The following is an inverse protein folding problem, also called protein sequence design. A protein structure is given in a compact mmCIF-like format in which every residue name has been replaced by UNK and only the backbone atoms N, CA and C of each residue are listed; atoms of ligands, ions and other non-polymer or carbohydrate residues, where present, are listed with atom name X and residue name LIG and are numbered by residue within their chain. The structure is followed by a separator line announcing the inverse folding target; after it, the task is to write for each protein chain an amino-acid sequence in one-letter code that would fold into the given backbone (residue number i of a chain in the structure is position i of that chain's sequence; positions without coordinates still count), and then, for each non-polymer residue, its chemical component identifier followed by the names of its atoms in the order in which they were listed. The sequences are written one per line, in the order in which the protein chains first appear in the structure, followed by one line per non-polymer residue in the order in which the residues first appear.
data_IF_464437930464
#
_entry.id   IF_464437930464
#
_cell.length_a   1.000
_cell.length_b   1.000
_cell.length_c   1.000
_cell.angle_alpha   90.00
_cell.angle_beta   90.00
_cell.angle_gamma   90.00
#
_symmetry.space_group_name_H-M   'P 1'
#
loop_
_entity.id
_entity.type
_entity.pdbx_description
1 polymer ?
#
# COMPACT_ATOMS: atom_id res chain seq x y z
N UNK A 1 13.51 45.29 -14.91
CA UNK A 1 13.60 44.31 -15.50
C UNK A 1 14.43 43.38 -15.42
N UNK A 2 14.60 42.18 -15.16
CA UNK A 2 14.98 41.04 -14.98
C UNK A 2 14.18 39.54 -15.39
N UNK A 3 14.09 39.13 -16.72
CA UNK A 3 13.17 38.02 -17.07
C UNK A 3 14.16 37.02 -16.86
N UNK A 4 14.18 35.61 -15.50
CA UNK A 4 14.17 34.62 -15.49
C UNK A 4 13.14 33.39 -16.67
N UNK A 5 13.31 32.87 -17.86
CA UNK A 5 12.84 31.60 -17.85
C UNK A 5 13.10 30.84 -17.20
N UNK A 6 12.10 29.31 -17.51
CA UNK A 6 12.69 28.45 -16.63
C UNK A 6 12.68 27.47 -17.42
N UNK A 7 14.41 27.02 -16.71
CA UNK A 7 15.26 26.27 -17.29
C UNK A 7 14.14 24.45 -17.73
N UNK A 8 14.20 24.42 -18.85
CA UNK A 8 13.63 23.01 -19.16
C UNK A 8 14.80 22.00 -19.33
N UNK A 9 14.97 21.07 -18.17
CA UNK A 9 15.58 20.26 -18.20
C UNK A 9 15.80 18.64 -18.73
N UNK A 10 16.93 18.24 -19.98
CA UNK A 10 16.35 17.24 -20.49
C UNK A 10 16.73 15.64 -20.02
N UNK A 11 16.10 14.65 -20.30
CA UNK A 11 15.97 13.60 -19.41
C UNK A 11 17.61 12.94 -19.50
N UNK A 12 17.98 13.40 -20.11
CA UNK A 12 19.77 13.40 -20.11
C UNK A 12 20.47 13.88 -19.07
N UNK A 13 20.36 15.09 -19.11
CA UNK A 13 20.62 16.07 -17.71
C UNK A 13 20.68 15.83 -16.29
N UNK A 14 19.05 15.47 -16.59
CA UNK A 14 18.34 14.70 -14.58
C UNK A 14 19.46 13.37 -14.01
N UNK A 15 19.48 12.42 -15.65
CA UNK A 15 20.12 11.47 -15.30
C UNK A 15 21.25 11.78 -14.65
N UNK A 16 22.31 12.84 -15.82
CA UNK A 16 23.50 12.97 -14.90
C UNK A 16 23.83 13.32 -13.67
N UNK A 17 22.86 14.42 -13.23
CA UNK A 17 22.94 15.16 -12.45
C UNK A 17 22.42 14.46 -11.21
N UNK A 18 21.63 13.35 -11.55
CA UNK A 18 21.55 12.18 -10.34
C UNK A 18 22.18 11.51 -9.80
N UNK A 19 23.59 11.12 -11.16
CA UNK A 19 24.13 10.08 -11.15
C UNK A 19 25.35 10.65 -10.48
N UNK A 20 25.67 12.16 -10.58
CA UNK A 20 26.54 12.97 -9.82
C UNK A 20 26.21 13.23 -8.22
N UNK A 21 24.98 13.31 -8.01
CA UNK A 21 24.93 13.41 -6.90
C UNK A 21 25.26 12.18 -5.50
N UNK A 22 24.69 10.88 -6.34
CA UNK A 22 25.46 10.05 -5.87
C UNK A 22 27.12 9.94 -6.01
N UNK A 23 27.77 10.70 -6.47
CA UNK A 23 29.47 10.34 -6.29
C UNK A 23 29.75 11.74 -5.82
N UNK A 24 28.38 12.39 -5.16
CA UNK A 24 29.32 13.70 -4.11
C UNK A 24 29.31 13.48 -2.75
N UNK A 25 28.49 12.19 -2.42
CA UNK A 25 28.28 11.49 -1.09
C UNK A 25 29.19 10.60 -1.18
N UNK A 26 30.84 10.91 -1.80
CA UNK A 26 31.62 9.77 -1.57
C UNK A 26 32.72 10.72 -0.72
N UNK A 27 32.44 12.20 -0.33
CA UNK A 27 33.47 12.82 0.81
C UNK A 27 32.24 12.96 2.09
N UNK A 28 31.89 12.65 2.63
CA UNK A 28 31.95 12.63 3.80
C UNK A 28 33.08 12.95 4.96
N UNK A 29 33.42 13.03 5.89
CA UNK A 29 34.53 12.09 6.63
C UNK A 29 34.04 11.10 7.16
N UNK A 30 34.58 10.07 7.51
CA UNK A 30 34.51 8.91 7.72
C UNK A 30 34.13 9.14 9.70
N UNK A 31 33.09 8.19 9.69
CA UNK A 31 32.57 7.96 11.28
C UNK A 31 33.42 6.32 11.49
N UNK A 32 34.04 6.51 12.08
CA UNK A 32 34.83 5.10 12.72
C UNK A 32 34.06 3.80 13.13
N UNK A 33 32.59 4.34 13.07
CA UNK A 33 31.82 2.41 13.70
C UNK A 33 31.54 2.14 12.50
N UNK A 34 31.85 1.75 11.19
CA UNK A 34 31.70 0.89 10.34
C UNK A 34 31.97 -0.74 11.11
N UNK A 35 30.57 -1.43 11.44
CA UNK A 35 30.93 -2.75 11.82
C UNK A 35 31.56 -3.62 10.44
N UNK A 36 32.42 -4.56 10.54
CA UNK A 36 33.18 -4.47 9.06
C UNK A 36 32.74 -6.16 8.49
N UNK A 37 31.44 -6.36 9.21
CA UNK A 37 31.34 -7.98 8.35
C UNK A 37 30.00 -7.58 8.64
N UNK A 38 29.08 -7.41 7.13
CA UNK A 38 27.89 -7.58 6.90
C UNK A 38 28.06 -8.97 5.69
N UNK A 39 27.85 -9.95 5.75
CA UNK A 39 28.04 -11.16 5.25
C UNK A 39 27.73 -10.82 3.87
N UNK A 40 28.35 -11.53 2.75
CA UNK A 40 27.94 -10.87 1.31
C UNK A 40 26.46 -11.52 1.05
N UNK A 41 25.77 -10.80 0.46
CA UNK A 41 24.63 -11.85 -0.11
C UNK A 41 24.65 -12.71 -0.87
N UNK A 42 23.79 -13.74 -0.17
CA UNK A 42 23.60 -15.12 -1.54
C UNK A 42 23.37 -14.36 -2.92
N UNK A 43 24.23 -14.92 -4.14
CA UNK A 43 23.24 -15.48 -5.18
C UNK A 43 22.16 -16.67 -5.18
N UNK A 44 21.33 -16.77 -5.38
CA UNK A 44 19.66 -17.27 -5.44
C UNK A 44 19.68 -17.53 -6.55
N UNK A 45 20.14 -18.88 -7.34
CA UNK A 45 19.42 -19.37 -8.76
C UNK A 45 17.67 -20.23 -8.18
N UNK A 46 16.90 -19.72 -8.78
CA UNK A 46 15.43 -20.35 -8.87
C UNK A 46 15.41 -21.68 -10.07
N UNK A 47 15.00 -22.83 -9.11
CA UNK A 47 15.32 -24.00 -9.82
C UNK A 47 14.33 -24.30 -10.29
N UNK A 48 12.57 -24.31 -8.96
CA UNK A 48 11.57 -24.41 -9.50
C UNK A 48 10.67 -23.24 -9.30
N UNK A 49 9.62 -23.15 -10.06
CA UNK A 49 8.51 -22.80 -9.51
C UNK A 49 7.30 -23.07 -9.85
N UNK A 50 5.85 -22.95 -9.43
CA UNK A 50 4.23 -23.04 -9.14
C UNK A 50 3.63 -21.56 -9.23
N UNK A 51 2.08 -21.80 -9.58
CA UNK A 51 1.62 -20.97 -9.16
C UNK A 51 -0.16 -21.82 -8.78
N UNK A 52 -1.22 -21.23 -7.86
CA UNK A 52 -1.86 -21.57 -7.52
C UNK A 52 -2.82 -20.11 -7.04
N UNK A 53 -3.92 -21.34 -6.91
CA UNK A 53 -4.58 -19.53 -6.08
C UNK A 53 -6.09 -19.88 -5.40
N UNK A 54 -6.57 -19.07 -4.82
CA UNK A 54 -8.21 -19.76 -4.10
C UNK A 54 -9.06 -18.24 -4.47
N UNK A 55 -10.58 -18.78 -4.30
CA UNK A 55 -11.15 -17.54 -4.53
C UNK A 55 -12.20 -17.27 -2.66
N UNK A 56 -11.70 -15.88 -2.18
CA UNK A 56 -12.87 -16.04 -1.36
C UNK A 56 -13.55 -15.03 -1.24
N UNK A 57 -14.91 -15.29 -0.95
CA UNK A 57 -16.12 -14.31 -0.94
C UNK A 57 -16.18 -13.11 -0.30
N UNK A 58 -16.85 -12.35 -0.59
CA UNK A 58 -16.72 -10.76 -0.10
C UNK A 58 -18.26 -10.78 0.56
N UNK A 59 -18.58 -10.14 1.20
CA UNK A 59 -19.70 -9.01 1.74
C UNK A 59 -19.43 -7.87 0.26
N UNK A 60 -20.09 -7.72 -0.44
CA UNK A 60 -20.27 -6.75 -1.66
C UNK A 60 -19.45 -5.29 -1.22
N UNK A 61 -17.98 -5.09 -1.51
CA UNK A 61 -17.22 -3.94 -0.91
C UNK A 61 -16.90 -2.96 -2.12
N UNK A 62 -17.93 -1.73 -1.77
CA UNK A 62 -18.12 -0.98 -3.20
C UNK A 62 -17.30 0.48 -3.08
N UNK A 63 -16.92 1.13 -4.28
CA UNK A 63 -15.75 1.65 -4.36
C UNK A 63 -15.39 2.24 -5.72
N UNK A 64 -14.74 3.17 -6.20
CA UNK A 64 -14.49 3.44 -7.69
C UNK A 64 -16.42 3.94 -8.37
N UNK A 65 -17.10 4.03 -7.89
CA UNK A 65 -18.64 3.50 -8.59
C UNK A 65 -19.74 1.87 -9.08
N UNK A 66 -18.64 1.24 -8.62
CA UNK A 66 -18.85 -0.19 -8.52
C UNK A 66 -18.38 -1.09 -7.31
N UNK A 67 -18.32 -2.08 -7.28
CA UNK A 67 -18.26 -3.49 -6.56
C UNK A 67 -17.41 -4.38 -6.79
N UNK A 68 -17.01 -5.00 -5.95
CA UNK A 68 -15.94 -6.38 -6.14
C UNK A 68 -17.13 -7.54 -5.24
N UNK A 69 -17.19 -8.49 -4.87
CA UNK A 69 -18.21 -9.69 -4.72
C UNK A 69 -17.09 -10.80 -4.47
N UNK A 70 -15.91 -10.43 -4.68
CA UNK A 70 -15.21 -11.92 -3.88
C UNK A 70 -13.66 -11.09 -4.24
N UNK A 71 -12.36 -11.91 -4.00
CA UNK A 71 -11.61 -11.68 -3.82
C UNK A 71 -10.65 -12.89 -4.28
N UNK A 72 -9.45 -12.69 -5.08
CA UNK A 72 -8.64 -14.16 -5.65
C UNK A 72 -6.85 -13.37 -4.88
N UNK A 73 -6.54 -15.03 -4.21
CA UNK A 73 -5.49 -15.15 -3.75
C UNK A 73 -4.51 -15.22 -4.67
N UNK A 74 -3.92 -14.96 -4.89
CA UNK A 74 -2.59 -15.24 -6.16
C UNK A 74 -1.84 -16.13 -5.29
N UNK A 75 -0.76 -17.10 -5.49
CA UNK A 75 -0.06 -17.97 -4.72
C UNK A 75 0.93 -18.38 -5.46
N UNK A 76 2.46 -17.77 -5.39
CA UNK A 76 3.43 -18.00 -5.61
C UNK A 76 4.43 -19.18 -5.35
N UNK A 77 4.70 -20.19 -5.43
CA UNK A 77 5.72 -20.98 -4.85
C UNK A 77 7.11 -20.75 -5.90
N UNK A 78 8.86 -20.47 -5.12
CA UNK A 78 9.70 -20.50 -5.32
C UNK A 78 10.83 -21.57 -5.10
N UNK A 79 11.59 -22.44 -5.72
CA UNK A 79 12.16 -22.89 -4.85
C UNK A 79 13.76 -22.60 -5.48
N UNK A 80 15.19 -22.92 -4.53
CA UNK A 80 16.17 -23.02 -5.18
C UNK A 80 17.08 -23.69 -5.30
N UNK A 81 17.87 -23.87 -5.97
CA UNK A 81 19.03 -24.65 -6.31
C UNK A 81 19.51 -25.53 -4.91
N UNK A 82 19.59 -24.47 -4.07
CA UNK A 82 19.84 -25.30 -2.45
C UNK A 82 18.43 -25.76 -2.07
N UNK A 83 17.52 -26.20 -2.34
CA UNK A 83 16.74 -27.01 -1.89
C UNK A 83 15.78 -26.39 -0.81
N UNK A 84 15.87 -24.80 -1.12
CA UNK A 84 14.78 -23.90 -0.27
C UNK A 84 13.92 -23.73 -1.05
N UNK A 85 12.45 -23.85 -0.51
CA UNK A 85 11.25 -23.41 -1.21
C UNK A 85 10.25 -22.66 -0.18
N UNK A 86 9.86 -21.71 -1.14
CA UNK A 86 8.87 -20.57 -0.16
C UNK A 86 7.72 -19.97 -0.99
N UNK A 87 6.43 -19.92 -0.35
CA UNK A 87 5.43 -19.54 -0.68
C UNK A 87 5.29 -18.09 -0.64
N UNK A 88 4.38 -17.15 -1.81
CA UNK A 88 4.37 -15.89 -1.46
C UNK A 88 2.68 -15.86 -1.90
N UNK A 89 2.14 -15.05 -1.40
CA UNK A 89 0.99 -14.66 -1.43
C UNK A 89 0.79 -13.17 -1.60
N UNK A 90 -0.36 -12.70 -2.68
CA UNK A 90 -0.91 -11.55 -3.36
C UNK A 90 -2.43 -11.66 -3.83
N UNK A 91 -2.98 -10.67 -2.86
CA UNK A 91 -4.17 -10.40 -3.01
C UNK A 91 -4.69 -9.76 -4.61
N UNK A 92 -5.61 -9.99 -5.53
CA UNK A 92 -5.55 -9.23 -6.94
C UNK A 92 -6.74 -8.10 -6.47
N UNK A 93 -6.59 -6.63 -6.97
CA UNK A 93 -7.76 -6.16 -6.89
C UNK A 93 -7.61 -5.53 -8.64
N UNK A 94 -8.26 -6.05 -9.12
CA UNK A 94 -8.67 -5.42 -10.66
C UNK A 94 -9.38 -3.98 -10.28
N UNK A 95 -10.21 -3.84 -9.81
CA UNK A 95 -11.15 -2.65 -9.92
C UNK A 95 -10.17 -1.40 -9.83
N UNK A 96 -9.46 -1.87 -8.35
CA UNK A 96 -8.66 -0.98 -7.71
C UNK A 96 -7.54 -0.69 -8.83
N UNK A 97 -6.95 -1.44 -9.59
CA UNK A 97 -5.83 -1.38 -10.20
C UNK A 97 -6.04 -0.83 -11.27
N UNK A 98 -6.88 -1.11 -12.16
CA UNK A 98 -7.57 -0.34 -13.39
C UNK A 98 -8.71 -0.66 -13.92
N UNK A 99 -9.66 0.51 -13.79
CA UNK A 99 -11.31 0.55 -13.46
C UNK A 99 -11.64 0.33 -14.97
N UNK A 100 -10.52 0.02 -16.58
CA UNK A 100 -10.82 0.02 -17.54
C UNK A 100 -11.07 -1.49 -17.95
N UNK A 101 -9.99 -2.66 -17.47
CA UNK A 101 -9.86 -3.74 -17.43
C UNK A 101 -11.16 -4.34 -16.68
N UNK A 102 -11.34 -3.95 -15.42
CA UNK A 102 -12.19 -4.54 -14.77
C UNK A 102 -13.92 -4.04 -15.23
N UNK A 103 -13.54 -3.09 -16.06
CA UNK A 103 -15.28 -2.61 -17.00
C UNK A 103 -15.52 -3.49 -17.98
N UNK A 104 -14.41 -3.97 -18.77
CA UNK A 104 -14.75 -4.83 -19.92
C UNK A 104 -14.43 -5.81 -19.90
N UNK A 105 -14.73 -6.58 -18.76
CA UNK A 105 -14.26 -8.11 -17.92
C UNK A 105 -15.40 -8.50 -17.06
N UNK A 106 -15.85 -10.02 -16.81
CA UNK A 106 -16.44 -10.21 -15.31
C UNK A 106 -15.38 -10.27 -14.10
N UNK A 107 -15.61 -10.38 -13.18
CA UNK A 107 -14.28 -10.20 -11.85
C UNK A 107 -13.71 -11.68 -12.04
N UNK A 108 -14.40 -12.85 -12.26
CA UNK A 108 -13.29 -13.36 -12.56
C UNK A 108 -12.45 -13.21 -13.88
N UNK A 109 -12.73 -12.93 -14.85
CA UNK A 109 -11.88 -12.41 -16.01
C UNK A 109 -10.82 -11.72 -15.88
N UNK A 110 -11.36 -10.39 -15.74
CA UNK A 110 -10.31 -9.49 -14.82
C UNK A 110 -9.19 -10.42 -14.22
N UNK A 111 -9.54 -11.38 -12.73
CA UNK A 111 -8.27 -11.82 -11.89
C UNK A 111 -7.97 -12.77 -12.50
N UNK A 112 -8.27 -13.56 -13.73
CA UNK A 112 -7.41 -14.72 -14.34
C UNK A 112 -6.78 -14.42 -15.19
N UNK A 113 -7.12 -12.64 -15.81
CA UNK A 113 -6.12 -12.03 -16.93
C UNK A 113 -4.84 -11.51 -15.65
N UNK A 114 -4.76 -11.32 -14.55
CA UNK A 114 -4.26 -10.41 -13.84
C UNK A 114 -3.60 -11.97 -13.23
N UNK A 115 -3.77 -12.80 -12.73
CA UNK A 115 -3.18 -14.45 -12.59
C UNK A 115 -2.14 -15.11 -13.67
N UNK A 116 -2.32 -14.52 -15.14
CA UNK A 116 -1.76 -15.01 -16.15
C UNK A 116 -0.56 -14.37 -15.76
N UNK A 117 -0.65 -13.18 -15.19
CA UNK A 117 0.79 -11.93 -15.29
C UNK A 117 1.66 -12.60 -14.55
N UNK A 118 1.54 -12.99 -13.12
CA UNK A 118 2.11 -13.78 -12.02
C UNK A 118 2.57 -14.68 -12.45
N UNK A 119 1.76 -15.45 -13.48
CA UNK A 119 2.36 -16.51 -13.79
C UNK A 119 3.49 -16.70 -14.91
N UNK A 120 3.02 -15.65 -15.56
CA UNK A 120 4.15 -15.42 -16.41
C UNK A 120 5.30 -15.14 -15.94
N UNK A 121 5.51 -14.18 -15.20
CA UNK A 121 6.39 -13.89 -13.94
C UNK A 121 7.79 -14.48 -13.62
N UNK A 122 6.70 -15.69 -13.20
CA UNK A 122 7.47 -17.14 -12.34
C UNK A 122 7.91 -17.73 -13.39
N UNK A 123 7.48 -17.95 -14.69
CA UNK A 123 8.37 -18.74 -15.81
C UNK A 123 9.68 -17.72 -16.40
N UNK A 124 9.44 -16.49 -16.43
CA UNK A 124 10.23 -15.81 -16.96
C UNK A 124 11.38 -16.21 -15.77
N UNK A 125 11.01 -16.33 -14.22
CA UNK A 125 12.21 -16.35 -13.50
C UNK A 125 12.84 -17.86 -13.73
N UNK A 126 12.27 -18.78 -13.59
CA UNK A 126 12.54 -20.17 -13.71
C UNK A 126 13.86 -20.13 -13.95
N UNK A 127 14.86 -20.88 -13.70
CA UNK A 127 16.28 -20.86 -13.82
C UNK A 127 17.59 -20.33 -14.39
N UNK A 128 16.45 -18.27 -13.40
CA UNK A 128 17.41 -17.59 -13.36
C UNK A 128 18.37 -17.47 -12.38
N UNK A 129 19.17 -16.07 -11.99
CA UNK A 129 19.34 -16.36 -10.32
C UNK A 129 19.02 -14.36 -10.01
N UNK A 130 19.06 -14.45 -8.79
CA UNK A 130 18.87 -13.00 -8.21
C UNK A 130 19.72 -12.94 -7.03
N UNK A 131 20.04 -11.65 -6.13
CA UNK A 131 21.15 -11.38 -4.94
C UNK A 131 19.95 -10.48 -4.39
N UNK A 132 19.05 -9.93 -4.87
CA UNK A 132 18.25 -8.94 -4.63
C UNK A 132 16.42 -8.57 -5.15
N UNK A 133 15.46 -8.81 -4.35
CA UNK A 133 14.45 -8.84 -4.98
C UNK A 133 13.86 -7.69 -5.16
N UNK A 134 14.44 -6.44 -4.87
CA UNK A 134 14.54 -5.23 -5.43
C UNK A 134 15.07 -5.40 -6.92
N UNK A 135 15.68 -5.51 -7.02
CA UNK A 135 15.95 -5.65 -8.56
C UNK A 135 15.64 -7.02 -9.84
N UNK A 136 15.23 -7.70 -9.13
CA UNK A 136 14.20 -8.63 -9.73
C UNK A 136 12.96 -8.02 -9.85
N UNK A 137 12.22 -7.34 -9.19
CA UNK A 137 11.26 -6.31 -9.31
C UNK A 137 11.19 -5.36 -10.82
N UNK A 138 12.91 -4.74 -10.36
CA UNK A 138 12.42 -4.28 -11.63
C UNK A 138 13.06 -4.92 -13.21
N UNK A 139 13.35 -6.06 -13.09
CA UNK A 139 13.92 -6.50 -14.24
C UNK A 139 12.65 -7.14 -14.73
N UNK A 140 11.58 -7.63 -14.21
CA UNK A 140 10.34 -8.21 -14.03
C UNK A 140 9.16 -7.17 -14.86
N UNK A 141 8.83 -6.22 -14.21
CA UNK A 141 7.98 -4.94 -14.34
C UNK A 141 7.96 -4.40 -16.00
N UNK A 142 8.74 -4.33 -16.64
CA UNK A 142 8.52 -3.86 -17.89
C UNK A 142 7.78 -4.84 -18.95
N UNK A 143 8.41 -6.67 -18.75
CA UNK A 143 7.99 -7.38 -19.18
C UNK A 143 6.67 -8.12 -19.25
N UNK A 144 6.69 -7.89 -17.95
CA UNK A 144 4.95 -8.50 -17.05
C UNK A 144 4.12 -7.38 -17.39
N UNK A 145 4.40 -5.79 -17.66
CA UNK A 145 3.33 -4.92 -17.86
C UNK A 145 2.98 -5.32 -19.56
N UNK A 146 4.57 -5.10 -20.04
CA UNK A 146 3.62 -5.31 -21.58
C UNK A 146 2.90 -6.47 -22.13
N UNK A 147 3.51 -7.57 -21.32
CA UNK A 147 2.53 -8.78 -21.99
C UNK A 147 1.32 -8.68 -21.24
N UNK A 148 0.74 -7.98 -20.33
CA UNK A 148 -0.54 -7.14 -19.57
C UNK A 148 -1.25 -6.65 -20.79
N UNK A 149 -0.80 -5.74 -20.74
CA UNK A 149 -1.53 -4.45 -21.99
C UNK A 149 -1.73 -5.77 -23.19
N UNK A 150 -0.92 -6.87 -23.57
CA UNK A 150 -1.35 -7.51 -24.50
C UNK A 150 -2.65 -8.09 -23.94
N UNK A 151 -2.90 -8.79 -23.03
CA UNK A 151 -3.94 -9.87 -22.88
C UNK A 151 -5.06 -9.25 -22.48
N UNK A 152 -5.27 -7.77 -21.81
CA UNK A 152 -6.13 -7.02 -21.77
C UNK A 152 -6.47 -6.25 -22.87
N UNK A 153 -5.58 -6.21 -24.03
CA UNK A 153 -6.28 -5.62 -24.48
C UNK A 153 -6.27 -3.98 -24.55
N UNK A 154 -5.51 -3.78 -23.47
CA UNK A 154 -5.66 -2.48 -22.66
C UNK A 154 -3.82 -1.98 -23.06
N UNK A 155 -3.77 -0.83 -24.19
CA UNK A 155 -2.47 -0.24 -24.88
C UNK A 155 -2.14 0.58 -23.41
N UNK A 156 -3.13 1.05 -22.57
CA UNK A 156 -2.80 1.84 -21.60
C UNK A 156 -2.94 1.43 -20.33
N UNK A 157 -2.56 -0.06 -20.02
CA UNK A 157 -2.74 -0.52 -18.81
C UNK A 157 -1.50 -0.03 -17.78
N UNK A 158 -2.57 0.27 -16.25
CA UNK A 158 -1.70 0.98 -15.57
C UNK A 158 -1.22 0.28 -14.67
N UNK A 159 0.26 0.71 -14.52
CA UNK A 159 1.03 -0.25 -13.72
C UNK A 159 1.22 -0.37 -12.44
N UNK A 160 0.00 0.02 -11.75
CA UNK A 160 -0.54 -0.77 -11.15
C UNK A 160 -1.21 -1.75 -11.01
N UNK A 161 -1.91 -2.65 -12.32
CA UNK A 161 -2.00 -3.76 -12.21
C UNK A 161 -1.22 -4.88 -12.34
N UNK A 162 0.18 -4.13 -13.30
CA UNK A 162 1.63 -5.35 -13.43
C UNK A 162 2.00 -5.06 -11.94
N UNK A 163 2.23 -3.93 -11.05
CA UNK A 163 2.47 -4.43 -9.85
C UNK A 163 1.63 -5.17 -8.92
N UNK A 164 0.51 -5.17 -8.58
CA UNK A 164 -0.55 -6.06 -8.13
C UNK A 164 -0.25 -7.28 -8.54
N UNK A 165 -0.39 -7.93 -10.08
CA UNK A 165 -0.10 -9.29 -10.30
C UNK A 165 1.36 -9.70 -9.86
N UNK A 166 2.06 -8.95 -9.61
CA UNK A 166 3.73 -9.51 -8.87
C UNK A 166 3.87 -9.41 -7.30
N UNK A 167 2.59 -9.12 -6.52
CA UNK A 167 2.63 -9.18 -5.24
C UNK A 167 3.26 -10.70 -4.77
N UNK A 168 2.53 -11.77 -5.52
CA UNK A 168 2.76 -12.77 -4.68
C UNK A 168 4.40 -13.32 -5.14
N UNK A 169 4.54 -12.95 -6.65
CA UNK A 169 6.29 -13.21 -6.78
C UNK A 169 7.29 -12.55 -5.83
N UNK A 170 6.80 -11.44 -5.59
CA UNK A 170 7.77 -10.45 -4.99
C UNK A 170 8.05 -10.90 -3.60
N UNK A 171 6.51 -11.40 -2.82
CA UNK A 171 6.35 -11.43 -1.33
C UNK A 171 7.43 -13.42 -1.68
N UNK A 172 7.16 -13.75 -2.36
CA UNK A 172 7.88 -15.35 -2.70
C UNK A 172 9.63 -14.92 -2.56
N UNK A 173 9.65 -14.16 -3.41
CA UNK A 173 11.42 -13.74 -3.26
C UNK A 173 11.86 -12.93 -2.06
N UNK A 174 11.41 -12.24 -1.89
CA UNK A 174 11.38 -11.50 -0.07
C UNK A 174 11.63 -12.97 1.21
N UNK A 175 11.01 -13.84 0.51
CA UNK A 175 11.06 -14.86 1.57
C UNK A 175 12.14 -15.93 1.52
N UNK A 176 12.15 -16.27 0.05
CA UNK A 176 13.16 -17.27 -0.35
C UNK A 176 14.78 -16.31 0.25
N UNK A 177 14.81 -14.96 -0.47
CA UNK A 177 15.82 -14.19 0.19
C UNK A 177 16.31 -14.20 1.51
N UNK A 178 15.50 -13.80 2.42
CA UNK A 178 15.73 -14.38 3.70
C UNK A 178 15.90 -15.66 4.70
N UNK A 179 15.11 -16.57 4.26
CA UNK A 179 15.89 -18.10 4.10
C UNK A 179 17.21 -18.01 4.13
N UNK A 180 17.76 -17.72 2.50
CA UNK A 180 19.37 -18.20 1.63
C UNK A 180 20.04 -17.55 2.69
N UNK A 181 19.56 -16.16 3.10
CA UNK A 181 20.68 -15.63 3.88
C UNK A 181 20.60 -15.52 5.39
N UNK A 182 20.12 -16.95 5.66
CA UNK A 182 19.62 -16.69 7.36
C UNK A 182 19.12 -15.51 8.44
N UNK A 183 18.61 -14.41 7.82
CA UNK A 183 17.43 -13.45 8.46
C UNK A 183 16.45 -14.07 9.02
N UNK A 184 16.43 -13.13 10.16
CA UNK A 184 15.21 -13.99 11.07
C UNK A 184 14.26 -12.61 11.01
N UNK A 185 14.41 -11.54 10.83
CA UNK A 185 13.68 -10.30 11.27
C UNK A 185 12.92 -9.80 9.85
N UNK A 186 12.07 -8.81 9.92
CA UNK A 186 11.93 -8.10 8.73
C UNK A 186 13.12 -6.56 8.35
N UNK A 187 13.44 -6.24 10.11
CA UNK A 187 14.80 -5.55 9.81
C UNK A 187 15.74 -6.25 8.90
N UNK A 188 16.60 -7.51 9.01
CA UNK A 188 17.31 -7.73 8.35
C UNK A 188 17.41 -8.31 6.94
N UNK A 189 15.88 -7.75 6.48
CA UNK A 189 15.69 -7.88 4.78
C UNK A 189 15.82 -6.79 4.37
N UNK A 190 15.04 -5.26 4.77
CA UNK A 190 15.78 -4.24 4.35
C UNK A 190 17.04 -3.71 3.93
N UNK A 191 17.35 -3.75 3.05
CA UNK A 191 18.64 -3.35 2.18
C UNK A 191 18.78 -1.95 2.67
N UNK A 192 20.55 -1.57 2.83
CA UNK A 192 21.05 -0.36 3.05
C UNK A 192 20.17 1.10 2.77
N UNK A 193 19.94 0.78 1.21
CA UNK A 193 19.55 1.99 1.06
C UNK A 193 17.87 2.71 1.47
N UNK A 194 17.09 1.45 1.59
CA UNK A 194 16.01 1.87 2.21
C UNK A 194 15.26 1.59 3.25
N UNK A 195 16.79 1.58 4.59
CA UNK A 195 16.68 1.45 6.13
C UNK A 195 15.52 2.68 6.71
N UNK A 196 16.45 4.12 6.05
CA UNK A 196 16.46 5.41 6.50
C UNK A 196 14.34 5.31 6.36
N UNK A 197 14.08 5.28 5.03
CA UNK A 197 12.36 5.37 4.65
C UNK A 197 11.57 4.40 5.86
N UNK A 198 12.60 3.42 6.62
CA UNK A 198 12.01 2.42 6.84
C UNK A 198 12.18 2.06 8.81
N UNK A 199 12.72 3.39 8.90
CA UNK A 199 13.57 3.41 10.70
C UNK A 199 12.99 3.41 11.88
N UNK A 200 11.71 3.84 11.74
CA UNK A 200 10.85 3.97 13.22
C UNK A 200 10.27 2.81 13.87
N UNK A 201 9.96 2.76 14.74
CA UNK A 201 9.43 1.56 15.39
C UNK A 201 8.25 2.05 16.53
N UNK A 202 7.14 1.95 15.78
CA UNK A 202 6.14 2.48 16.80
C UNK A 202 5.22 1.14 17.64
N UNK A 203 5.11 1.13 18.78
CA UNK A 203 4.52 0.18 19.81
C UNK A 203 3.43 -0.27 19.30
N UNK A 204 2.46 1.00 18.42
CA UNK A 204 1.43 0.61 18.44
C UNK A 204 1.03 0.79 16.68
N UNK A 205 0.22 0.25 16.26
CA UNK A 205 -0.53 0.54 14.73
C UNK A 205 -2.00 0.67 14.57
N UNK A 206 -2.41 2.09 14.29
CA UNK A 206 -3.68 1.98 13.73
C UNK A 206 -4.05 0.77 13.06
N UNK A 207 -5.35 0.37 13.51
CA UNK A 207 -6.30 -0.78 12.06
C UNK A 207 -7.18 -0.14 11.98
N UNK A 208 -7.15 0.67 11.39
CA UNK A 208 -8.29 1.91 10.42
C UNK A 208 -9.12 1.10 9.33
N UNK A 209 -10.51 0.92 9.57
CA UNK A 209 -11.28 0.00 9.21
C UNK A 209 -12.11 1.30 7.75
N UNK A 210 -11.99 0.46 7.46
CA UNK A 210 -12.69 1.47 6.01
C UNK A 210 -13.86 1.12 5.42
N UNK A 211 -15.30 2.49 5.40
CA UNK A 211 -16.59 2.50 5.29
C UNK A 211 -16.31 2.89 3.92
N UNK A 212 -17.53 2.11 3.16
CA UNK A 212 -17.92 2.35 1.69
C UNK A 212 -18.84 3.87 1.55
N UNK A 213 -19.01 4.36 0.54
CA UNK A 213 -19.83 4.83 0.10
C UNK A 213 -21.51 4.55 0.75
N UNK A 214 -21.90 5.78 1.37
CA UNK A 214 -23.56 5.27 1.54
C UNK A 214 -23.36 4.39 2.82
N UNK A 215 -21.87 4.22 3.91
CA UNK A 215 -22.13 3.63 5.04
C UNK A 215 -23.00 4.47 6.05
N UNK A 216 -23.84 4.33 6.81
CA UNK A 216 -24.38 5.21 8.07
C UNK A 216 -23.27 5.56 8.74
N UNK A 217 -24.00 7.37 9.73
CA UNK A 217 -23.60 7.28 10.44
C UNK A 217 -23.47 6.57 11.78
N UNK A 218 -24.60 5.69 12.09
CA UNK A 218 -24.55 5.24 12.98
C UNK A 218 -23.54 3.66 12.85
N UNK A 219 -23.20 3.19 12.02
CA UNK A 219 -22.08 2.08 11.81
C UNK A 219 -20.74 2.73 12.12
N UNK A 220 -20.45 4.04 11.39
CA UNK A 220 -19.37 4.90 11.89
C UNK A 220 -19.43 5.23 13.19
N UNK A 221 -20.18 5.75 13.99
CA UNK A 221 -20.32 6.12 15.35
C UNK A 221 -19.77 4.55 15.83
N UNK A 222 -20.33 3.22 15.56
CA UNK A 222 -20.62 1.58 16.47
C UNK A 222 -19.16 2.04 16.41
N UNK A 223 -18.27 1.73 15.48
CA UNK A 223 -16.70 1.69 15.17
C UNK A 223 -16.09 2.97 16.25
N UNK A 224 -16.23 4.11 16.25
CA UNK A 224 -16.17 4.63 17.34
C UNK A 224 -16.20 4.21 18.80
N UNK A 225 -17.26 3.91 19.13
CA UNK A 225 -17.55 3.22 20.42
C UNK A 225 -16.52 2.01 20.93
N UNK A 226 -16.20 1.20 19.65
CA UNK A 226 -15.67 0.11 19.62
C UNK A 226 -14.01 0.34 20.34
N UNK A 227 -13.58 1.89 19.90
CA UNK A 227 -12.27 2.09 19.77
C UNK A 227 -11.56 2.82 18.58
N UNK A 228 -12.43 2.33 17.57
CA UNK A 228 -11.72 3.17 16.06
C UNK A 228 -11.45 4.70 15.93
N UNK A 229 -10.42 5.12 16.35
CA UNK A 229 -10.34 6.15 16.73
C UNK A 229 -9.80 7.06 15.32
N UNK A 230 -9.20 6.40 14.24
CA UNK A 230 -9.12 7.09 12.60
C UNK A 230 -9.98 5.99 11.97
N UNK A 231 -10.59 6.80 11.42
CA UNK A 231 -11.40 6.15 9.99
C UNK A 231 -11.86 6.48 8.85
N UNK A 232 -11.52 5.50 8.09
CA UNK A 232 -11.43 5.50 5.99
C UNK A 232 -12.30 5.72 5.80
N UNK A 233 -13.21 6.80 5.44
CA UNK A 233 -14.53 7.56 4.45
C UNK A 233 -14.24 7.24 3.30
N UNK A 234 -14.90 6.41 2.61
CA UNK A 234 -15.28 7.17 1.28
C UNK A 234 -15.54 8.20 0.88
N UNK A 235 -15.85 8.83 0.28
CA UNK A 235 -16.34 10.08 -0.52
C UNK A 235 -16.64 9.61 -1.97
N UNK A 236 -16.74 10.51 -3.20
CA UNK A 236 -17.62 10.26 -4.37
C UNK A 236 -18.42 9.55 -4.89
N UNK A 237 -19.61 10.20 -4.66
CA UNK A 237 -20.89 9.43 -4.26
C UNK A 237 -21.19 8.90 -5.96
N UNK A 238 -21.82 7.56 -6.66
CA UNK A 238 -22.15 7.78 -7.94
C UNK A 238 -23.60 9.18 -8.25
N UNK A 239 -23.48 9.37 -9.33
CA UNK A 239 -24.42 10.45 -9.56
C UNK A 239 -23.25 11.38 -10.84
N UNK A 240 -24.12 12.77 -11.17
CA UNK A 240 -23.16 13.64 -12.08
C UNK A 240 -22.30 14.43 -10.41
N UNK A 241 -21.72 15.09 -11.25
CA UNK A 241 -20.63 15.58 -10.00
C UNK A 241 -21.33 16.95 -8.67
N UNK A 242 -22.35 17.47 -9.56
CA UNK A 242 -23.52 18.35 -8.05
C UNK A 242 -24.02 17.14 -7.27
N UNK A 243 -24.38 16.19 -7.84
CA UNK A 243 -25.24 15.07 -6.96
C UNK A 243 -24.26 14.25 -5.96
N UNK A 244 -22.83 14.26 -6.50
CA UNK A 244 -21.66 13.87 -5.79
C UNK A 244 -21.26 14.68 -4.67
N UNK A 245 -20.94 15.60 -4.90
CA UNK A 245 -21.02 16.94 -4.04
C UNK A 245 -21.66 17.09 -2.45
N UNK A 246 -22.60 16.91 -3.14
CA UNK A 246 -24.28 17.20 -2.29
C UNK A 246 -24.37 16.06 -1.03
N UNK A 247 -23.77 15.13 -1.59
CA UNK A 247 -24.28 13.34 -0.92
C UNK A 247 -23.05 13.19 -0.03
N UNK A 248 -21.75 14.18 -0.40
CA UNK A 248 -20.57 13.84 0.63
C UNK A 248 -20.76 15.37 1.64
N UNK A 249 -21.12 16.11 1.17
CA UNK A 249 -21.32 17.35 1.89
C UNK A 249 -22.01 17.08 2.84
N UNK A 250 -23.17 16.75 2.79
CA UNK A 250 -24.11 15.67 3.99
C UNK A 250 -23.45 14.69 4.51
N UNK A 251 -23.00 13.49 4.36
CA UNK A 251 -22.26 12.47 4.56
C UNK A 251 -21.58 13.51 5.87
N UNK A 252 -20.21 14.05 5.11
CA UNK A 252 -19.39 14.69 6.62
C UNK A 252 -20.31 15.24 7.68
N UNK A 253 -21.25 15.82 7.26
CA UNK A 253 -22.45 16.73 8.24
C UNK A 253 -23.41 15.85 8.82
N UNK A 254 -22.93 14.67 8.87
CA UNK A 254 -23.58 13.45 9.69
C UNK A 254 -22.74 12.53 10.69
N UNK A 255 -21.54 12.63 9.61
CA UNK A 255 -20.39 11.83 10.13
C UNK A 255 -19.98 12.85 11.43
N UNK A 256 -19.27 14.41 11.09
CA UNK A 256 -18.95 15.02 11.98
C UNK A 256 -20.02 15.43 13.21
N UNK A 257 -21.23 15.45 13.14
CA UNK A 257 -22.50 15.17 14.14
C UNK A 257 -22.53 14.33 15.06
N UNK A 258 -22.39 12.80 14.49
CA UNK A 258 -22.39 11.71 15.26
C UNK A 258 -20.81 11.75 15.93
N UNK A 259 -19.61 12.03 15.83
CA UNK A 259 -18.38 11.29 16.10
C UNK A 259 -17.56 12.55 16.45
N UNK A 260 -17.43 14.04 15.88
CA UNK A 260 -16.65 15.12 16.01
C UNK A 260 -16.47 15.21 17.09
N UNK A 261 -16.92 15.21 17.84
CA UNK A 261 -17.07 15.54 19.96
C UNK A 261 -16.46 14.96 20.56
N UNK A 262 -16.09 13.14 19.74
CA UNK A 262 -15.17 11.71 20.59
C UNK A 262 -13.54 12.34 20.36
N UNK A 263 -12.68 11.33 21.68
CA UNK A 263 -11.74 11.80 21.55
C UNK A 263 -10.69 10.62 21.85
N UNK A 264 -9.61 10.52 21.74
CA UNK A 264 -8.21 9.74 21.53
C UNK A 264 -7.26 10.23 22.14
N UNK A 265 -6.82 9.13 22.65
CA UNK A 265 -5.16 9.68 23.13
C UNK A 265 -4.01 9.67 22.16
N UNK A 266 -4.28 9.20 20.31
CA UNK A 266 -3.30 9.18 19.88
C UNK A 266 -3.33 10.45 18.88
N UNK A 267 -4.30 11.00 19.36
CA UNK A 267 -4.04 12.62 18.04
C UNK A 267 -3.51 13.66 19.29
N UNK A 268 -2.55 14.46 18.87
CA UNK A 268 -2.56 15.92 19.60
C UNK A 268 -3.34 16.79 19.96
N UNK A 269 -4.40 17.10 19.30
CA UNK A 269 -5.54 17.97 19.73
C UNK A 269 -6.32 17.13 20.36
N UNK A 270 -6.31 15.67 20.71
CA UNK A 270 -6.78 14.56 21.12
C UNK A 270 -8.20 14.38 20.74
N UNK A 271 -8.71 14.60 19.41
CA UNK A 271 -9.72 14.37 18.35
C UNK A 271 -9.53 13.52 17.28
N UNK A 272 -10.78 12.83 16.89
CA UNK A 272 -10.48 12.01 16.28
C UNK A 272 -10.38 12.01 14.81
N UNK A 273 -9.12 12.00 13.82
CA UNK A 273 -9.14 12.32 12.94
C UNK A 273 -10.24 11.63 11.86
N UNK A 274 -10.16 12.46 10.48
CA UNK A 274 -10.91 12.13 9.53
C UNK A 274 -10.21 11.52 8.30
N UNK A 275 -9.82 10.41 7.99
CA UNK A 275 -9.37 10.22 6.54
C UNK A 275 -10.46 9.97 5.41
N UNK A 276 -10.13 10.66 4.53
CA UNK A 276 -11.17 10.95 3.35
C UNK A 276 -10.29 9.77 2.19
N UNK A 277 -11.42 9.27 1.38
CA UNK A 277 -11.02 8.56 -0.23
C UNK A 277 -11.84 8.78 -0.85
N UNK A 278 -11.66 9.28 -1.89
CA UNK A 278 -12.24 9.52 -3.10
C UNK A 278 -12.42 9.14 -3.99
N UNK A 279 -11.03 7.93 -3.81
CA UNK A 279 -11.15 7.04 -5.55
C UNK A 279 -11.17 7.54 -6.82
N UNK A 280 -10.31 8.93 -6.69
CA UNK A 280 -9.91 9.63 -7.98
C UNK A 280 -11.44 10.38 -8.89
N UNK A 281 -12.46 10.73 -7.79
CA UNK A 281 -13.87 11.15 -8.51
C UNK A 281 -14.09 12.03 -8.39
N UNK A 282 -13.45 13.35 -7.62
CA UNK A 282 -13.48 14.87 -8.48
C UNK A 282 -13.11 14.95 -9.40
N UNK A 283 -13.67 15.57 -10.10
CA UNK A 283 -13.33 16.11 -11.83
C UNK A 283 -12.36 17.13 -11.58
N UNK A 284 -12.29 18.18 -10.08
CA UNK A 284 -12.35 19.53 -10.57
C UNK A 284 -12.12 19.54 -9.20
N UNK A 285 -10.72 20.74 -9.34
CA UNK A 285 -10.37 21.42 -7.76
C UNK A 285 -11.48 22.37 -6.92
N UNK A 286 -12.44 22.46 -7.53
CA UNK A 286 -13.24 23.47 -7.29
C UNK A 286 -14.61 22.92 -6.49
N UNK A 287 -14.53 21.32 -6.87
CA UNK A 287 -15.72 20.44 -5.88
C UNK A 287 -15.32 20.15 -4.96
N UNK A 288 -13.73 19.74 -4.86
CA UNK A 288 -13.25 19.13 -3.79
C UNK A 288 -13.18 20.36 -2.87
N UNK A 289 -12.82 22.01 -3.07
CA UNK A 289 -12.83 23.54 -2.43
C UNK A 289 -14.09 23.99 -1.95
N UNK A 290 -15.23 23.43 -2.39
CA UNK A 290 -17.14 23.12 -1.73
C UNK A 290 -16.32 21.96 -1.16
N UNK A 291 -16.17 20.95 -0.50
CA UNK A 291 -16.16 20.18 0.37
C UNK A 291 -15.52 20.49 1.42
N UNK A 292 -14.37 20.86 1.33
CA UNK A 292 -13.15 21.65 2.27
C UNK A 292 -14.40 22.79 3.07
N UNK A 293 -14.92 24.01 2.14
CA UNK A 293 -15.32 25.13 2.14
C UNK A 293 -16.54 24.88 3.74
N UNK A 294 -17.53 23.39 3.33
CA UNK A 294 -17.88 23.45 4.21
C UNK A 294 -17.80 22.54 5.81
N UNK A 295 -16.72 22.33 5.16
CA UNK A 295 -15.75 21.01 6.51
C UNK A 295 -15.36 22.47 7.38
N UNK A 296 -14.63 23.57 6.60
CA UNK A 296 -14.56 24.74 7.59
C UNK A 296 -16.12 25.13 8.37
N UNK A 297 -16.67 25.49 7.71
CA UNK A 297 -18.52 25.74 8.04
C UNK A 297 -18.64 25.05 9.31
N UNK A 298 -18.52 23.99 9.86
CA UNK A 298 -19.51 22.92 10.49
C UNK A 298 -18.04 22.75 11.40
N UNK A 299 -17.49 22.86 11.35
CA UNK A 299 -16.07 22.95 12.41
C UNK A 299 -15.24 21.68 12.14
N UNK A 300 -15.18 21.26 11.27
CA UNK A 300 -14.41 19.77 10.60
C UNK A 300 -13.10 19.77 10.00
N UNK A 301 -12.45 21.01 9.72
CA UNK A 301 -11.97 21.17 8.67
C UNK A 301 -10.89 20.76 9.47
N UNK A 302 -10.28 20.71 10.76
CA UNK A 302 -9.17 21.10 11.56
C UNK A 302 -8.26 19.00 12.11
N UNK A 303 -9.89 18.60 12.07
CA UNK A 303 -10.17 17.28 12.16
C UNK A 303 -9.23 16.49 10.86
N UNK A 304 -9.67 16.98 9.70
CA UNK A 304 -9.06 16.39 8.34
C UNK A 304 -7.70 15.69 8.24
N UNK A 305 -7.32 14.50 8.94
CA UNK A 305 -6.45 14.25 9.22
C UNK A 305 -5.39 14.29 7.33
N UNK A 306 -6.17 13.64 6.99
CA UNK A 306 -6.01 13.40 5.20
C UNK A 306 -6.87 13.16 4.22
N UNK A 307 -6.52 13.97 2.92
CA UNK A 307 -7.70 13.63 1.61
C UNK A 307 -6.55 12.30 0.44
N UNK A 308 -6.98 11.35 0.85
CA UNK A 308 -6.12 10.08 -0.30
C UNK A 308 -7.20 10.30 -1.62
N UNK A 309 -6.03 10.67 -2.62
CA UNK A 309 -6.48 10.41 -3.96
C UNK A 309 -7.37 10.76 -4.53
N UNK A 310 -7.77 12.25 -4.34
CA UNK A 310 -8.89 13.16 -4.93
C UNK A 310 -9.34 13.13 -6.12
N UNK A 311 -8.55 13.43 -6.83
CA UNK A 311 -8.34 13.07 -8.67
C UNK A 311 -7.89 12.31 -9.04
N UNK A 312 -8.84 11.83 -10.39
CA UNK A 312 -8.29 10.72 -11.48
C UNK A 312 -6.78 10.77 -11.67
N UNK A 313 -5.89 10.01 -11.89
CA UNK A 313 -4.59 9.84 -12.25
C UNK A 313 -3.94 10.75 -13.26
N UNK A 314 -4.81 11.39 -14.65
CA UNK A 314 -4.23 11.96 -15.62
C UNK A 314 -4.64 13.78 -15.10
N UNK A 315 -5.46 13.63 -13.42
CA UNK A 315 -5.28 14.93 -13.31
C UNK A 315 -4.15 15.40 -12.80
N UNK A 316 -3.66 16.71 -13.10
CA UNK A 316 -2.20 17.72 -12.54
C UNK A 316 -2.79 18.68 -11.99
N UNK A 317 -3.92 19.12 -11.51
CA UNK A 317 -4.32 20.22 -10.78
C UNK A 317 -2.95 20.08 -9.05
N UNK A 318 -2.60 21.48 -8.96
CA UNK A 318 -1.39 21.39 -7.72
C UNK A 318 -2.61 21.62 -6.54
N UNK A 319 -2.43 20.69 -5.56
CA UNK A 319 -3.37 20.30 -4.26
C UNK A 319 -2.17 20.96 -2.87
N UNK A 320 -1.46 21.53 -3.16
CA UNK A 320 -0.90 22.28 -1.89
C UNK A 320 -1.33 23.35 -1.46
N UNK A 321 -1.96 24.05 -2.08
CA UNK A 321 -2.61 25.38 -1.46
C UNK A 321 -4.57 24.86 -1.27
N UNK A 322 -4.61 23.84 -0.81
CA UNK A 322 -5.84 23.03 -0.24
C UNK A 322 -6.13 23.71 1.53
N UNK A 323 -5.05 23.41 1.78
CA UNK A 323 -4.66 23.81 3.62
C UNK A 323 -4.68 22.83 4.49
N UNK A 324 -5.05 21.21 3.26
CA UNK A 324 -5.46 19.93 4.21
C UNK A 324 -4.11 19.01 3.35
N UNK A 325 -3.92 17.83 4.26
CA UNK A 325 -2.96 17.16 3.86
C UNK A 325 -3.87 16.29 2.44
N UNK A 326 -3.18 16.16 1.24
CA UNK A 326 -3.49 15.32 0.50
C UNK A 326 -2.50 14.02 -0.14
N UNK A 327 -2.75 12.91 0.04
CA UNK A 327 -2.31 11.56 -0.27
C UNK A 327 -2.74 11.36 -1.45
N UNK A 328 -1.14 10.54 -2.63
CA UNK A 328 -1.17 9.80 -3.22
C UNK A 328 -0.90 8.25 -2.88
N UNK A 329 -2.34 7.68 -3.80
CA UNK A 329 -2.51 6.58 -3.77
C UNK A 329 -2.18 5.93 -5.18
N UNK A 330 -3.70 5.60 -6.09
CA UNK A 330 -3.29 5.19 -7.85
C UNK A 330 -2.87 5.83 -8.20
N UNK A 331 -2.21 7.39 -7.81
CA UNK A 331 -1.62 8.05 -9.21
C UNK A 331 0.08 7.79 -8.40
N UNK A 332 0.13 7.10 -7.47
CA UNK A 332 1.90 7.18 -7.18
C UNK A 332 2.24 6.29 -7.03
N UNK A 333 2.22 5.15 -8.55
CA UNK A 333 2.60 3.77 -8.46
C UNK A 333 4.33 3.26 -8.29
N UNK A 334 5.05 4.05 -9.11
CA UNK A 334 6.33 3.70 -9.41
C UNK A 334 6.80 5.20 -8.26
N UNK A 335 8.00 5.18 -8.26
CA UNK A 335 9.12 6.25 -6.96
C UNK A 335 9.20 7.44 -8.41
N UNK A 336 9.05 7.53 -9.92
CA UNK A 336 8.76 8.59 -10.73
C UNK A 336 7.42 9.36 -10.32
N UNK A 337 6.22 8.56 -9.96
CA UNK A 337 4.85 9.07 -10.16
C UNK A 337 4.80 9.48 -9.36
N UNK A 338 5.67 8.78 -7.94
CA UNK A 338 5.01 9.86 -6.56
C UNK A 338 6.09 10.93 -6.37
N UNK A 339 7.36 11.15 -7.30
CA UNK A 339 7.73 12.51 -7.22
C UNK A 339 6.95 13.43 -8.09
N UNK A 340 6.47 12.62 -8.98
CA UNK A 340 5.34 14.09 -9.38
C UNK A 340 4.63 14.45 -8.99
N UNK A 341 3.73 13.75 -7.93
CA UNK A 341 2.66 13.93 -7.29
C UNK A 341 3.16 14.64 -6.05
N UNK A 342 4.40 14.61 -5.36
CA UNK A 342 5.48 15.61 -4.74
C UNK A 342 5.14 17.02 -4.89
N UNK A 343 5.59 17.22 -6.52
CA UNK A 343 5.52 18.48 -6.85
C UNK A 343 4.25 18.97 -7.38
N UNK A 344 3.18 18.37 -7.13
CA UNK A 344 2.18 18.53 -7.62
C UNK A 344 1.11 18.73 -5.98
N UNK A 345 2.16 18.77 -4.87
CA UNK A 345 1.42 19.32 -3.70
C UNK A 345 1.20 18.30 -2.68
N UNK A 346 1.09 17.55 -3.50
CA UNK A 346 0.39 16.32 -2.30
C UNK A 346 1.54 15.82 -1.56
N UNK A 347 0.85 15.92 -0.28
CA UNK A 347 1.89 16.02 0.98
C UNK A 347 2.03 14.97 1.82
N UNK A 348 1.38 13.79 1.45
CA UNK A 348 1.41 12.32 2.13
C UNK A 348 1.26 11.14 0.57
N UNK A 349 1.81 9.99 1.19
CA UNK A 349 1.47 9.13 -0.01
C UNK A 349 1.35 7.93 1.01
N UNK A 350 0.07 7.34 0.35
CA UNK A 350 -0.34 5.89 0.67
C UNK A 350 0.29 4.89 0.10
N UNK A 351 0.93 3.88 0.46
CA UNK A 351 1.89 2.98 0.57
C UNK A 351 1.23 1.50 0.67
N UNK A 352 1.69 0.64 -0.46
CA UNK A 352 0.45 -0.88 -0.36
C UNK A 352 1.55 -1.71 -0.90
N UNK A 353 2.70 -2.02 0.28
CA UNK A 353 3.40 -3.57 0.09
C UNK A 353 2.57 -4.47 -0.22
N UNK A 354 1.44 -4.51 -0.05
CA UNK A 354 0.63 -5.55 -0.63
C UNK A 354 -0.39 -5.62 -1.72
N UNK A 355 -0.40 -4.71 -2.45
CA UNK A 355 -1.05 -4.69 -3.77
C UNK A 355 0.09 -3.68 -4.75
N UNK A 356 1.16 -2.49 -4.04
CA UNK A 356 2.23 -2.40 -5.13
C UNK A 356 3.64 -2.64 -5.04
N UNK A 357 3.25 -4.33 -4.45
CA UNK A 357 5.29 -5.34 -3.89
C UNK A 357 5.50 -4.49 -2.86
N UNK A 358 6.67 -5.26 -1.87
CA UNK A 358 7.18 -4.80 -0.75
C UNK A 358 8.52 -3.37 -1.62
N UNK A 359 9.05 -4.71 -2.49
CA UNK A 359 10.27 -3.65 -3.45
C UNK A 359 9.77 -2.47 -3.64
N UNK A 360 8.94 -2.28 -4.77
CA UNK A 360 8.27 -1.15 -4.95
C UNK A 360 8.04 0.04 -3.89
N UNK A 361 7.25 -0.40 -2.66
CA UNK A 361 7.18 0.50 -1.42
C UNK A 361 8.28 0.90 -0.55
N UNK A 362 9.29 0.21 -0.92
CA UNK A 362 10.84 -0.01 -0.11
C UNK A 362 11.44 1.65 -0.82
N UNK A 363 11.17 1.48 -2.47
CA UNK A 363 11.59 2.75 -2.82
C UNK A 363 10.70 4.04 -2.89
N UNK A 364 9.34 4.09 -2.75
CA UNK A 364 8.72 4.79 -2.84
C UNK A 364 8.57 5.69 -1.24
N UNK A 365 8.98 4.58 -0.29
CA UNK A 365 8.94 4.99 1.28
C UNK A 365 10.36 6.08 1.39
N UNK A 366 11.58 5.38 0.78
CA UNK A 366 12.79 5.86 1.04
C UNK A 366 12.76 7.42 0.22
N UNK A 367 12.23 7.34 -0.97
CA UNK A 367 12.09 8.89 -1.13
C UNK A 367 11.01 10.11 -0.69
N UNK A 368 9.80 9.30 -0.23
CA UNK A 368 9.12 10.08 0.85
C UNK A 368 10.05 10.68 1.63
N UNK A 369 10.83 9.49 2.81
CA UNK A 369 11.66 9.83 3.93
C UNK A 369 12.27 11.32 3.51
N UNK A 370 13.51 10.85 2.08
CA UNK A 370 14.31 12.36 2.14
C UNK A 370 14.01 13.37 1.33
N UNK A 371 11.81 13.44 0.75
CA UNK A 371 11.02 14.78 0.82
C UNK A 371 10.71 15.18 2.09
N UNK A 372 11.24 14.53 3.28
CA UNK A 372 9.66 14.64 3.90
C UNK A 372 8.57 14.48 4.19
N UNK A 373 7.92 13.68 3.29
CA UNK A 373 6.66 13.13 3.25
C UNK A 373 5.83 12.14 3.96
N UNK A 374 5.31 12.68 4.74
CA UNK A 374 4.75 11.15 5.26
C UNK A 374 4.27 10.05 4.64
N UNK A 375 3.92 8.59 5.48
CA UNK A 375 3.71 7.65 4.28
C UNK A 375 2.64 7.20 5.77
N UNK A 376 1.52 6.37 4.76
CA UNK A 376 1.01 5.18 6.09
C UNK A 376 0.59 3.91 4.84
N UNK A 377 -0.01 3.15 5.39
CA UNK A 377 -0.46 1.93 5.13
C UNK A 377 -1.91 1.61 4.38
N UNK A 378 -1.85 1.59 3.48
CA UNK A 378 -3.40 1.50 2.69
C UNK A 378 -3.83 -0.28 2.04
N UNK A 379 -5.20 -0.40 2.04
CA UNK A 379 -4.95 -1.49 1.85
C UNK A 379 -5.67 -1.94 0.77
N UNK A 380 -5.91 -3.35 0.48
CA UNK A 380 -6.30 -4.10 -1.11
C UNK A 380 -7.65 -4.85 -0.27
N UNK A 381 -8.16 -4.94 0.48
CA UNK A 381 -8.81 -6.10 1.57
C UNK A 381 -7.92 -7.57 1.51
N UNK A 382 -7.01 -7.40 1.91
CA UNK A 382 -6.18 -8.40 1.75
C UNK A 382 -6.32 -10.02 3.42
N UNK A 383 -5.99 -10.86 3.11
CA UNK A 383 -6.18 -12.17 3.77
C UNK A 383 -5.09 -11.26 5.36
N UNK A 384 -5.34 -11.97 6.02
CA UNK A 384 -4.77 -12.17 7.51
C UNK A 384 -3.17 -11.88 7.55
N UNK A 385 -2.24 -13.06 7.22
CA UNK A 385 -0.87 -12.95 6.75
C UNK A 385 -0.24 -11.33 6.04
N UNK A 386 -1.46 -11.51 4.78
CA UNK A 386 -0.88 -9.91 4.30
C UNK A 386 -1.15 -8.77 5.36
N UNK A 387 -2.02 -8.40 5.90
CA UNK A 387 -1.96 -7.92 7.07
C UNK A 387 -1.01 -7.15 7.93
N UNK A 388 -0.24 -8.51 8.64
CA UNK A 388 1.33 -8.41 8.90
C UNK A 388 2.32 -8.12 8.33
N UNK A 389 2.22 -8.42 6.50
CA UNK A 389 3.24 -7.96 5.88
C UNK A 389 3.24 -6.52 5.67
N UNK A 390 1.74 -6.08 5.47
CA UNK A 390 1.86 -4.40 5.70
C UNK A 390 2.29 -3.37 7.09
N UNK A 391 2.21 -4.15 7.78
CA UNK A 391 2.06 -4.27 9.09
C UNK A 391 3.17 -3.94 9.65
N UNK A 392 4.28 -4.85 9.01
CA UNK A 392 5.97 -4.57 8.80
C UNK A 392 5.99 -3.16 8.70
N UNK A 393 5.79 -2.77 7.12
CA UNK A 393 5.65 -1.47 6.71
C UNK A 393 5.27 -0.42 7.40
N UNK A 394 4.06 -0.36 7.82
CA UNK A 394 3.13 0.70 8.55
C UNK A 394 3.73 0.87 10.30
N UNK A 395 4.61 -0.02 10.85
CA UNK A 395 5.07 0.14 12.12
C UNK A 395 6.44 0.86 12.15
N UNK A 396 6.92 0.91 10.91
CA UNK A 396 8.25 1.50 10.66
C UNK A 396 8.10 2.65 9.70
N UNK A 397 7.07 3.06 9.18
CA UNK A 397 7.40 4.49 8.36
C UNK A 397 7.19 5.58 9.69
N UNK A 398 7.51 6.72 9.34
CA UNK A 398 7.86 8.18 10.01
C UNK A 398 6.08 8.19 10.47
N UNK A 399 5.88 8.52 11.58
CA UNK A 399 4.87 9.25 12.64
C UNK A 399 4.12 10.25 11.42
N UNK A 400 3.07 9.78 11.22
CA UNK A 400 1.93 10.44 10.56
C UNK A 400 1.62 11.90 11.34
N UNK A 401 2.01 13.14 10.50
CA UNK A 401 1.61 14.29 11.27
C UNK A 401 0.37 14.33 12.26
N UNK A 402 0.50 14.51 13.89
CA UNK A 402 -0.36 14.90 14.52
C UNK A 402 -0.68 13.28 15.41
N UNK A 403 -0.37 12.44 14.61
CA UNK A 403 -0.59 11.48 15.31
C UNK A 403 0.79 10.44 15.86
N UNK A 404 0.41 9.76 17.32
CA UNK A 404 1.30 8.85 17.61
C UNK A 404 1.97 7.44 17.88
N UNK A 405 0.63 6.79 16.44
CA UNK A 405 1.19 5.74 16.65
C UNK A 405 1.34 5.73 14.85
N UNK A 406 2.19 4.20 14.42
CA UNK A 406 1.40 3.89 12.63
C UNK A 406 0.48 4.03 12.44
N UNK A 407 0.03 3.93 11.26
CA UNK A 407 -0.86 4.05 10.06
C UNK A 407 -1.04 3.39 9.42
N UNK A 408 -2.24 2.14 9.37
CA UNK A 408 -2.45 0.89 8.47
C UNK A 408 -3.89 0.76 8.29
N UNK A 409 -4.46 0.84 6.93
CA UNK A 409 -5.74 0.45 6.68
C UNK A 409 -6.26 -1.16 6.86
N UNK A 410 -7.15 -1.66 7.65
CA UNK A 410 -7.29 -2.77 6.97
C UNK A 410 -8.90 -3.15 7.38
N UNK A 411 -9.02 -3.46 5.92
CA UNK A 411 -10.82 -3.98 6.21
C UNK A 411 -11.06 -5.75 5.48
N UNK A 412 -10.09 -6.32 5.34
CA UNK A 412 -10.65 -7.60 5.63
C UNK A 412 -11.47 -8.51 6.45
N UNK A 413 -11.54 -8.00 8.07
CA UNK A 413 -12.26 -8.40 8.52
C UNK A 413 -13.44 -8.06 8.39
N UNK A 414 -13.83 -7.03 7.71
CA UNK A 414 -14.95 -6.58 7.43
C UNK A 414 -16.15 -7.04 6.38
N UNK A 415 -15.22 -7.49 5.22
CA UNK A 415 -15.62 -7.38 3.87
C UNK A 415 -15.54 -9.53 3.14
N UNK A 416 -14.67 -9.99 4.24
CA UNK A 416 -14.27 -11.55 3.84
C UNK A 416 -15.28 -12.05 4.64
N UNK A 417 -16.32 -13.00 4.15
CA UNK A 417 -17.49 -13.40 4.75
C UNK A 417 -16.38 -14.71 5.59
N UNK A 418 -15.42 -15.22 5.22
CA UNK A 418 -14.85 -16.07 5.67
C UNK A 418 -13.36 -15.35 6.75
N UNK A 419 -13.27 -14.99 6.93
CA UNK A 419 -12.36 -14.37 7.60
C UNK A 419 -11.31 -14.85 8.76
N UNK A 420 -12.32 -15.25 10.02
CA UNK A 420 -11.72 -16.21 11.36
C UNK A 420 -11.40 -17.60 10.72
N UNK A 421 -11.91 -17.96 9.12
CA UNK A 421 -11.15 -19.09 8.61
C UNK A 421 -10.07 -18.74 8.15
N UNK A 422 -9.82 -17.79 7.39
CA UNK A 422 -8.64 -17.48 6.92
C UNK A 422 -7.82 -16.93 8.34
N UNK A 423 -7.89 -16.82 9.33
CA UNK A 423 -7.10 -16.30 10.21
C UNK A 423 -6.63 -17.10 10.53
N UNK A 424 -6.67 -18.74 10.52
CA UNK A 424 -6.56 -19.91 11.25
C UNK A 424 -5.02 -20.15 10.16
N UNK A 425 -4.90 -19.91 8.96
CA UNK A 425 -3.87 -19.99 7.88
C UNK A 425 -2.62 -18.78 8.36
N UNK A 426 -2.47 -18.18 9.65
CA UNK A 426 -1.53 -17.31 9.92
C UNK A 426 -0.99 -18.27 10.61
N UNK A 427 0.63 -18.60 10.03
CA UNK A 427 1.28 -19.22 11.15
C UNK A 427 1.69 -19.03 12.60
N UNK A 428 0.96 -17.68 13.33
CA UNK A 428 0.97 -16.72 14.40
C UNK A 428 -0.03 -16.74 15.23
N UNK A 429 -1.28 -17.10 14.31
CA UNK A 429 -2.85 -16.42 15.12
C UNK A 429 -3.17 -16.35 16.16
N UNK A 430 -2.06 -16.52 17.24
CA UNK A 430 -2.29 -16.44 18.07
C UNK A 430 -1.53 -14.99 19.15
N UNK A 431 -1.08 -14.65 18.01
CA UNK A 431 0.07 -13.40 18.15
C UNK A 431 -0.70 -11.72 18.93
N UNK A 432 0.16 -11.34 19.67
CA UNK A 432 -0.56 -10.23 20.59
C UNK A 432 -1.07 -8.89 19.64
N UNK A 433 -0.33 -9.12 18.23
CA UNK A 433 -0.44 -7.64 16.60
C UNK A 433 -1.69 -8.96 16.12
N UNK A 434 -2.01 -9.72 16.04
CA UNK A 434 -2.81 -10.32 14.99
C UNK A 434 -4.23 -9.83 15.07
N UNK A 435 -4.93 -8.94 16.54
CA UNK A 435 -5.88 -8.60 16.59
C UNK A 435 -5.94 -7.35 17.07
N UNK A 436 -6.84 -6.64 16.51
CA UNK A 436 -7.00 -4.82 17.01
C UNK A 436 -7.88 -4.83 18.80
N UNK A 437 -7.23 -4.15 19.18
CA UNK A 437 -7.49 -4.21 20.46
C UNK A 437 -7.89 -2.24 20.77
N UNK A 438 -9.12 -2.19 20.84
CA UNK A 438 -9.98 -0.76 20.42
C UNK A 438 -8.93 -0.14 19.55
N UNK A 439 -8.97 -0.64 18.44
CA UNK A 439 -8.29 0.53 17.07
C UNK A 439 -7.05 0.66 16.59
N UNK A 440 -6.11 -0.46 17.97
CA UNK A 440 -4.53 -0.04 17.59
C UNK A 440 -4.58 -2.24 17.18
N UNK A 441 -3.55 -2.15 16.68
CA UNK A 441 -2.81 -3.49 16.80
C UNK A 441 -1.33 -3.29 18.00
N UNK A 442 -1.50 -4.39 18.45
CA UNK A 442 -0.20 -3.94 19.56
C UNK A 442 1.16 -4.20 18.91
N UNK A 443 1.80 -3.75 18.13
CA UNK A 443 3.41 -3.66 17.66
C UNK A 443 4.45 -3.71 18.60
N UNK A 444 4.09 -4.79 20.08
CA UNK A 444 5.37 -4.88 20.78
C UNK A 444 6.44 -5.53 20.66
N UNK A 445 7.64 -5.65 21.30
CA UNK A 445 8.71 -6.31 21.82
C UNK A 445 8.92 -7.73 20.47
N UNK A 446 7.74 -8.42 20.83
CA UNK A 446 7.30 -9.79 20.15
C UNK A 446 6.78 -9.73 18.57
N UNK A 447 6.37 -8.52 18.34
CA UNK A 447 5.76 -8.25 16.91
C UNK A 447 7.10 -8.06 16.18
N UNK A 448 8.06 -7.16 16.93
CA UNK A 448 9.36 -7.21 16.00
C UNK A 448 10.51 -8.09 15.81
N UNK A 449 10.21 -9.17 17.19
CA UNK A 449 11.62 -10.70 17.19
C UNK A 449 10.60 -11.40 16.05
N UNK A 450 9.33 -11.66 15.74
CA UNK A 450 8.24 -12.27 15.75
C UNK A 450 8.05 -11.71 13.50
N UNK A 451 8.66 -10.52 13.36
CA UNK A 451 8.40 -9.91 12.18
C UNK A 451 6.62 -10.13 12.25
N UNK A 452 6.29 -9.93 13.10
CA UNK A 452 4.41 -10.49 12.72
C UNK A 452 4.06 -11.73 12.55
N UNK A 453 5.07 -12.41 12.88
CA UNK A 453 5.06 -14.05 12.01
C UNK A 453 5.05 -14.08 10.49
N UNK A 454 5.89 -13.12 9.47
CA UNK A 454 5.34 -13.27 8.24
C UNK A 454 6.44 -14.14 7.50
N UNK A 455 7.18 -14.52 8.13
CA UNK A 455 8.73 -15.20 7.78
C UNK A 455 8.32 -16.70 8.13
N UNK A 456 7.50 -17.25 8.63
CA UNK A 456 6.84 -18.86 9.23
C UNK A 456 6.26 -19.02 8.12
N UNK A 457 5.96 -20.24 7.68
CA UNK A 457 5.43 -21.36 7.17
C UNK A 457 3.85 -21.34 7.06
N UNK A 458 3.12 -20.69 6.18
CA UNK A 458 1.67 -21.55 6.63
C UNK A 458 1.23 -22.52 5.92
N UNK A 459 1.28 -23.62 7.48
CA UNK A 459 0.59 -25.13 7.06
C UNK A 459 -0.59 -25.16 5.61
N UNK A 460 -1.19 -24.38 5.74
CA UNK A 460 -2.29 -24.26 4.75
C UNK A 460 -1.76 -23.88 3.21
N UNK A 461 -1.09 -22.77 3.12
CA UNK A 461 -0.65 -22.28 1.82
C UNK A 461 0.64 -23.32 1.32
N UNK A 462 1.35 -24.15 2.15
CA UNK A 462 2.51 -25.01 1.59
C UNK A 462 1.68 -26.99 1.38
N UNK A 463 0.88 -26.58 1.74
CA UNK A 463 -0.05 -27.81 1.33
C UNK A 463 -0.48 -27.62 -0.12
N UNK A 464 -1.06 -26.41 -0.79
CA UNK A 464 -0.95 -26.59 -1.92
C UNK A 464 -0.22 -27.01 -3.48
N UNK A 465 1.02 -27.04 -2.66
CA UNK A 465 2.56 -27.37 -3.61
C UNK A 465 2.87 -29.27 -3.07
N UNK A 466 2.20 -29.31 -2.13
CA UNK A 466 2.78 -31.22 -1.64
C UNK A 466 2.30 -31.82 -2.79
N UNK A 467 2.95 -32.10 -4.17
CA UNK A 467 2.67 -32.49 -5.23
C UNK A 467 4.19 -33.22 -5.46
#
# INVERSE_FOLDING_TARGET
MISGKPEHFSRREFARRAGMLAAAGIFAPENPFLNPFSPAVKKITIKNVSSNFEREPLNPYRFKGSAITDSWQAIAMLESDSGIRKVGLGTQGVLWSDSKVFAAHSESAGNALMYAMSERALQMIKGTSFNDPVQLLDDLLPEVLAYGKKITGNPDLRKTFALNALVCVDNAAWLLYAQENGMKQFDEMVPAAYRPGLSYRHEKVASIPSFAVGTSPERIKQAADEGYFILKLKTGAAGTQQEMIEKDIAFLTAVHKAIGHYETPYTQNGKIPYYFDANGRYEKKETLLRFLDHAKKIGAFEQIAVIEEPFEESNEAFVGDLGVRVAADESAHTVEDAAHRIELGYSAIAVKAIAKTLSMTMKITQLAYEKKVPCFCADLTVNPILVDWNKNVAARLQPFPGMSVGLQETNGHQYYKNWDKLATFHPMANGSWTKTQKGVYLTDKSFYAESGGILAPSAHYDAMFAG
#
